data_IF_715077344789
#
_entry.id   IF_715077344789
#
_cell.length_a   1.000
_cell.length_b   1.000
_cell.length_c   1.000
_cell.angle_alpha   90.00
_cell.angle_beta   90.00
_cell.angle_gamma   90.00
#
_symmetry.space_group_name_H-M   'P 1'
#
loop_
_entity.id
_entity.type
_entity.pdbx_description
1 polymer ?
#
# COMPACT_ATOMS: atom_id res chain seq x y z
N UNK A 1 -2.78 -11.36 16.65
CA UNK A 1 -3.27 -11.64 14.87
C UNK A 1 -2.52 -10.67 13.77
N UNK A 2 -1.64 -12.41 12.95
CA UNK A 2 -1.14 -11.97 11.80
C UNK A 2 -2.33 -11.05 10.83
N UNK A 3 -1.18 -9.40 10.35
CA UNK A 3 -1.86 -8.71 9.68
C UNK A 3 -2.02 -9.18 7.56
N UNK A 4 -2.88 -8.55 7.12
CA UNK A 4 -3.64 -8.45 5.89
C UNK A 4 -3.18 -7.35 5.23
N UNK A 5 -3.15 -7.90 3.59
CA UNK A 5 -3.02 -7.15 2.86
C UNK A 5 -3.38 -7.04 1.64
N UNK A 6 -3.55 -6.08 0.91
CA UNK A 6 -4.30 -5.48 -0.59
C UNK A 6 -3.09 -5.08 -1.36
N UNK A 7 -2.69 -5.71 -2.42
CA UNK A 7 -1.55 -5.46 -2.95
C UNK A 7 -2.13 -5.34 -4.39
N UNK A 8 -1.72 -4.02 -5.05
CA UNK A 8 -2.07 -4.01 -6.42
C UNK A 8 -0.97 -3.73 -7.09
N UNK A 9 -0.63 -3.48 -8.62
CA UNK A 9 0.33 -3.20 -9.18
C UNK A 9 -0.86 -2.87 -10.34
N UNK A 10 -0.55 -1.42 -10.80
CA UNK A 10 -1.42 -0.75 -11.80
C UNK A 10 -0.67 -0.19 -12.81
N UNK A 11 -0.69 -0.10 -14.43
CA UNK A 11 0.29 0.17 -15.37
C UNK A 11 -0.19 1.49 -15.29
N UNK A 12 -0.13 2.72 -15.20
CA UNK A 12 0.41 4.07 -15.84
C UNK A 12 1.14 4.89 -15.60
N UNK A 13 0.96 5.93 -17.12
CA UNK A 13 1.82 7.04 -17.64
C UNK A 13 1.88 8.12 -16.31
N UNK A 14 2.73 8.86 -16.14
CA UNK A 14 3.07 10.07 -14.99
C UNK A 14 2.33 11.10 -15.21
N UNK A 15 1.54 11.52 -16.21
CA UNK A 15 1.04 12.91 -16.34
C UNK A 15 -0.83 11.68 -16.10
N UNK A 16 -1.16 11.22 -16.56
CA UNK A 16 -2.23 10.63 -15.60
C UNK A 16 -2.38 10.05 -14.66
N UNK A 17 -1.00 9.96 -13.73
CA UNK A 17 -0.92 9.45 -12.19
C UNK A 17 -1.40 10.74 -11.46
N UNK A 18 -0.22 11.70 -12.23
CA UNK A 18 -0.68 13.21 -11.72
C UNK A 18 -1.72 14.31 -11.69
N UNK A 19 -2.79 13.29 -12.86
CA UNK A 19 -4.49 13.84 -12.43
C UNK A 19 -5.29 13.20 -11.77
N UNK A 20 -4.93 11.64 -11.48
CA UNK A 20 -5.64 10.82 -10.68
C UNK A 20 -5.63 11.34 -9.12
N UNK A 21 -4.04 12.02 -8.88
CA UNK A 21 -3.79 12.21 -7.46
C UNK A 21 -4.54 13.62 -7.58
N UNK A 22 -4.61 14.31 -8.44
CA UNK A 22 -5.33 15.52 -8.38
C UNK A 22 -7.11 15.37 -8.22
N UNK A 23 -7.54 14.64 -8.46
CA UNK A 23 -9.02 14.11 -8.27
C UNK A 23 -9.15 13.52 -6.88
N UNK A 24 -8.20 12.50 -6.53
CA UNK A 24 -8.36 11.35 -5.76
C UNK A 24 -7.69 11.15 -4.89
N UNK A 25 -6.60 12.30 -4.54
CA UNK A 25 -4.99 12.00 -4.16
C UNK A 25 -5.41 12.41 -2.34
N UNK A 26 -6.65 12.81 -2.38
CA UNK A 26 -6.76 13.97 -0.63
C UNK A 26 -7.68 12.00 -0.47
N UNK A 27 -8.43 11.69 -0.91
CA UNK A 27 -9.54 10.41 -0.31
C UNK A 27 -8.58 8.98 -0.14
N UNK A 28 -7.21 9.06 -1.28
CA UNK A 28 -6.29 8.00 -0.83
C UNK A 28 -5.62 8.16 0.49
N UNK A 29 -5.73 9.19 0.68
CA UNK A 29 -4.41 9.32 2.22
C UNK A 29 -4.95 9.52 3.69
N UNK A 30 -6.82 9.88 2.95
CA UNK A 30 -7.81 9.85 4.11
C UNK A 30 -7.66 9.05 5.49
N UNK A 31 -7.15 7.84 5.22
CA UNK A 31 -7.15 6.92 6.39
C UNK A 31 -5.65 7.06 7.15
N UNK A 32 -4.74 7.59 6.13
CA UNK A 32 -3.34 7.80 6.68
C UNK A 32 -3.54 8.84 7.72
N UNK A 33 -4.54 9.98 6.98
CA UNK A 33 -5.26 11.00 8.26
C UNK A 33 -5.29 10.87 9.49
N UNK A 34 -6.09 9.37 9.28
CA UNK A 34 -6.95 8.65 10.40
C UNK A 34 -6.03 7.56 11.37
N UNK A 35 -4.87 7.23 10.64
CA UNK A 35 -4.21 6.49 11.53
C UNK A 35 -2.69 7.37 11.99
N UNK A 36 -2.77 8.66 11.97
CA UNK A 36 -1.76 9.39 12.32
C UNK A 36 -2.32 10.33 13.56
N UNK A 37 -3.86 9.91 13.73
CA UNK A 37 -5.08 10.89 14.10
C UNK A 37 -4.79 12.79 14.06
N UNK A 38 -4.62 12.23 12.89
CA UNK A 38 -4.80 14.30 12.57
C UNK A 38 -5.64 14.52 12.01
N UNK A 39 -6.99 13.64 10.95
CA UNK A 39 -7.84 13.93 10.30
C UNK A 39 -8.93 14.40 11.74
N UNK A 40 -9.77 16.08 11.28
CA UNK A 40 -10.43 16.79 12.21
C UNK A 40 -11.63 15.59 12.55
N UNK A 41 -12.27 15.59 13.76
CA UNK A 41 -13.28 14.64 14.19
C UNK A 41 -13.04 13.21 14.27
N UNK A 42 -12.13 13.38 13.92
CA UNK A 42 -11.95 11.07 14.46
C UNK A 42 -12.17 11.28 15.96
N UNK A 43 -12.69 9.91 16.12
CA UNK A 43 -13.23 9.72 17.68
C UNK A 43 -11.74 8.54 18.20
N UNK A 44 -11.65 8.49 19.05
CA UNK A 44 -10.31 7.56 19.85
C UNK A 44 -11.50 6.55 20.28
N UNK A 45 -10.50 5.35 19.70
CA UNK A 45 -11.44 3.74 20.40
C UNK A 45 -10.66 3.38 21.30
N UNK A 46 -11.74 2.89 22.39
CA UNK A 46 -10.49 2.07 23.23
C UNK A 46 -9.37 1.22 23.05
N UNK A 47 -9.41 0.68 22.10
CA UNK A 47 -7.81 -0.28 21.88
C UNK A 47 -6.98 0.55 20.96
N UNK A 48 -7.11 2.14 21.17
CA UNK A 48 -6.07 2.63 20.58
C UNK A 48 -6.08 3.42 19.42
N UNK A 49 -6.81 2.98 18.84
CA UNK A 49 -6.93 3.34 17.46
C UNK A 49 -8.06 4.53 17.19
N UNK A 50 -7.94 5.01 16.03
CA UNK A 50 -9.63 5.76 15.64
C UNK A 50 -10.62 5.51 14.70
N UNK A 51 -11.83 5.67 14.86
CA UNK A 51 -13.08 5.61 14.10
C UNK A 51 -13.20 7.13 13.63
N UNK A 52 -13.51 6.98 12.36
CA UNK A 52 -13.55 8.10 11.32
C UNK A 52 -15.42 8.36 11.16
N UNK A 53 -16.10 8.93 11.48
CA UNK A 53 -17.09 9.54 12.53
C UNK A 53 -18.34 9.31 10.11
N UNK A 54 -16.89 9.90 9.08
CA UNK A 54 -17.44 10.04 8.11
C UNK A 54 -17.57 8.84 7.26
N UNK A 55 -17.08 7.74 7.81
CA UNK A 55 -17.19 6.38 6.59
C UNK A 55 -17.62 5.39 8.01
N UNK A 56 -17.64 5.59 9.39
CA UNK A 56 -17.49 4.55 10.22
C UNK A 56 -16.54 3.51 10.12
N UNK A 57 -15.60 3.82 9.74
CA UNK A 57 -14.33 3.00 9.35
C UNK A 57 -13.25 2.99 10.61
N UNK A 58 -12.70 1.51 11.45
CA UNK A 58 -11.94 2.24 12.07
C UNK A 58 -10.86 1.75 11.61
N UNK A 59 -9.39 2.27 12.07
CA UNK A 59 -8.33 2.63 11.82
C UNK A 59 -6.68 2.41 12.85
N UNK A 60 -6.83 1.12 12.78
CA UNK A 60 -5.75 1.04 13.88
C UNK A 60 -4.20 1.80 13.62
N UNK A 61 -3.73 2.26 14.48
CA UNK A 61 -2.36 2.88 14.49
C UNK A 61 -1.12 1.72 13.79
N UNK A 62 -1.12 0.66 13.92
CA UNK A 62 -0.68 -0.25 13.05
C UNK A 62 -0.48 -0.83 11.59
N UNK A 63 -1.66 0.32 11.12
CA UNK A 63 -2.07 -0.18 9.73
C UNK A 63 -0.93 0.80 8.80
N UNK A 64 -0.46 0.15 7.79
CA UNK A 64 0.77 1.34 6.67
C UNK A 64 0.04 1.21 5.39
N UNK A 65 -0.09 1.88 4.73
CA UNK A 65 -0.32 2.46 3.74
C UNK A 65 0.82 2.41 2.51
N UNK A 66 1.23 1.97 1.80
CA UNK A 66 2.12 2.94 0.38
C UNK A 66 1.82 2.63 -0.54
N UNK A 67 1.67 3.45 -1.18
CA UNK A 67 1.52 3.92 -2.83
C UNK A 67 2.92 4.77 -3.15
N UNK A 68 3.66 3.80 -4.33
CA UNK A 68 4.61 4.19 -4.62
C UNK A 68 4.78 4.21 -6.36
N UNK A 69 5.18 4.91 -7.11
CA UNK A 69 5.25 4.79 -8.49
C UNK A 69 6.73 4.19 -8.52
N UNK A 70 7.02 3.44 -9.65
CA UNK A 70 7.65 3.18 -10.18
C UNK A 70 7.79 3.77 -11.96
N UNK A 71 9.20 4.44 -11.87
CA UNK A 71 9.12 5.37 -12.92
C UNK A 71 9.39 4.18 -13.78
N UNK A 72 10.44 3.36 -14.00
CA UNK A 72 11.45 1.70 -14.40
C UNK A 72 10.54 1.10 -15.25
N UNK A 73 8.96 0.76 -14.80
CA UNK A 73 8.19 -0.12 -15.39
C UNK A 73 6.63 0.92 -15.66
N UNK A 74 7.07 2.18 -14.87
CA UNK A 74 5.49 2.89 -15.15
C UNK A 74 4.83 2.18 -14.49
N UNK A 75 4.89 1.91 -13.13
CA UNK A 75 3.78 1.11 -12.57
C UNK A 75 3.43 1.91 -11.27
N UNK A 76 2.22 2.29 -10.98
CA UNK A 76 1.64 2.83 -9.53
C UNK A 76 1.38 1.30 -9.03
N UNK A 77 2.47 1.23 -7.60
CA UNK A 77 2.19 0.59 -6.52
C UNK A 77 1.01 0.38 -5.79
N UNK A 78 0.65 0.25 -5.15
CA UNK A 78 -0.57 0.07 -3.92
C UNK A 78 -0.27 -1.21 -2.92
N UNK A 79 -0.48 -0.79 -2.03
CA UNK A 79 -0.01 -2.29 -0.49
C UNK A 79 -0.46 -1.52 0.34
N UNK A 80 -1.68 -2.22 1.40
CA UNK A 80 -2.05 -1.54 2.82
C UNK A 80 -2.02 -3.08 3.20
N UNK A 81 -1.12 -2.67 4.43
CA UNK A 81 -1.21 -3.68 5.38
C UNK A 81 -2.54 -3.27 6.62
N UNK A 82 -3.22 -3.97 7.12
CA UNK A 82 -4.49 -3.78 7.97
C UNK A 82 -4.48 -5.41 9.12
N UNK A 83 -4.73 -4.44 10.11
CA UNK A 83 -4.72 -5.67 10.92
C UNK A 83 -6.40 -6.36 10.64
N UNK A 84 -7.47 -6.07 10.07
CA UNK A 84 -8.61 -6.37 9.76
C UNK A 84 -7.94 -8.33 9.36
N UNK A 85 -8.87 -9.29 9.15
CA UNK A 85 -9.09 -10.66 8.46
C UNK A 85 -10.05 -10.97 7.40
N UNK A 86 -10.93 -9.98 7.04
CA UNK A 86 -11.66 -10.37 6.46
C UNK A 86 -11.95 -9.62 4.59
N UNK A 87 -11.50 -10.37 3.89
CA UNK A 87 -11.56 -9.57 2.46
C UNK A 87 -12.71 -8.94 2.26
N UNK A 88 -13.87 -9.29 2.32
CA UNK A 88 -15.06 -8.54 1.86
C UNK A 88 -14.99 -6.61 3.09
N UNK A 89 -14.62 -6.88 3.97
CA UNK A 89 -14.25 -5.97 4.50
C UNK A 89 -12.52 -4.83 4.31
N UNK A 90 -12.05 -5.71 3.42
CA UNK A 90 -10.70 -4.97 2.60
C UNK A 90 -11.43 -4.54 1.31
N UNK A 91 -12.21 -4.61 0.70
CA UNK A 91 -12.92 -3.94 -0.35
C UNK A 91 -13.80 -2.67 -0.14
N UNK A 92 -13.81 -2.65 1.40
CA UNK A 92 -14.75 -1.69 1.71
C UNK A 92 -13.69 -0.17 2.58
N UNK A 93 -12.96 -0.60 2.53
CA UNK A 93 -11.57 0.43 2.76
C UNK A 93 -11.56 1.51 2.17
N UNK A 94 -12.15 2.92 2.87
CA UNK A 94 -12.23 3.99 2.01
C UNK A 94 -11.29 4.41 0.82
N UNK A 95 -9.65 4.47 0.88
CA UNK A 95 -8.39 4.76 0.61
C UNK A 95 -8.66 3.73 -0.54
N UNK A 96 -8.80 2.10 -0.43
CA UNK A 96 -8.71 1.46 -1.54
C UNK A 96 -9.85 1.52 -2.62
N UNK A 97 -11.03 2.23 -2.12
CA UNK A 97 -12.04 2.70 -2.97
C UNK A 97 -11.83 3.60 -3.85
N UNK A 98 -11.08 4.47 -3.22
CA UNK A 98 -10.55 5.48 -4.15
C UNK A 98 -9.22 5.07 -5.16
N UNK A 99 -8.89 4.47 -4.78
CA UNK A 99 -7.69 3.61 -5.82
C UNK A 99 -8.15 2.90 -7.09
N UNK A 100 -9.34 2.45 -6.78
CA UNK A 100 -9.91 2.22 -7.87
C UNK A 100 -10.55 2.38 -8.86
N UNK A 101 -10.41 4.41 -8.21
CA UNK A 101 -10.85 5.41 -9.59
C UNK A 101 -9.48 4.95 -10.47
N UNK A 102 -8.66 4.63 -10.20
CA UNK A 102 -7.09 4.91 -11.35
C UNK A 102 -7.70 4.09 -12.25
N UNK A 103 -8.38 3.39 -12.28
CA UNK A 103 -9.15 2.61 -14.08
C UNK A 103 -9.68 3.57 -14.88
N UNK A 104 -10.35 4.80 -15.01
CA UNK A 104 -10.39 5.93 -15.59
C UNK A 104 -9.39 6.38 -15.98
N UNK A 105 -8.12 6.86 -15.96
CA UNK A 105 -7.07 7.54 -15.75
C UNK A 105 -6.12 6.53 -16.65
N UNK A 106 -6.25 5.08 -16.94
CA UNK A 106 -5.46 4.12 -17.40
C UNK A 106 -5.03 4.62 -18.90
N UNK A 107 -4.18 4.49 -19.84
CA UNK A 107 -3.93 4.81 -21.66
C UNK A 107 -4.12 3.44 -21.96
N UNK A 108 -4.04 2.02 -21.74
CA UNK A 108 -4.24 0.86 -22.14
C UNK A 108 -5.74 0.13 -20.98
N UNK A 109 -5.91 -0.79 -21.79
CA UNK A 109 -7.27 -1.56 -21.67
C UNK A 109 -6.98 -2.76 -21.35
N UNK A 110 -5.40 -3.05 -20.99
CA UNK A 110 -5.14 -4.27 -20.54
C UNK A 110 -5.85 -4.33 -18.94
N UNK A 111 -5.71 -6.11 -18.38
CA UNK A 111 -5.85 -6.16 -17.10
C UNK A 111 -4.90 -6.07 -16.03
N UNK A 112 -5.17 -5.03 -15.00
CA UNK A 112 -4.19 -5.36 -13.71
C UNK A 112 -5.11 -6.10 -12.54
N UNK A 113 -4.55 -6.47 -11.46
CA UNK A 113 -5.34 -7.43 -10.69
C UNK A 113 -4.60 -6.38 -9.20
N UNK A 114 -5.05 -7.16 -8.14
CA UNK A 114 -5.60 -6.99 -6.99
C UNK A 114 -5.73 -8.24 -6.49
N UNK A 115 -4.46 -8.32 -5.70
CA UNK A 115 -4.43 -9.75 -4.45
C UNK A 115 -4.89 -9.01 -3.16
N UNK A 116 -6.05 -9.86 -2.40
CA UNK A 116 -6.21 -9.76 -0.97
C UNK A 116 -5.11 -10.82 -0.46
N UNK A 117 -4.60 -10.43 0.55
CA UNK A 117 -4.18 -11.77 1.01
C UNK A 117 -4.00 -12.18 2.66
N UNK A 118 -4.55 -13.14 3.75
CA UNK A 118 -4.81 -13.03 4.27
C UNK A 118 -3.47 -12.55 6.10
N UNK A 119 -2.01 -12.76 4.98
CA UNK A 119 -1.13 -12.44 5.68
C UNK A 119 -0.53 -11.52 4.64
N UNK A 120 0.02 -10.24 4.74
CA UNK A 120 0.75 -9.21 4.32
C UNK A 120 2.08 -9.93 4.54
N UNK A 121 3.06 -10.94 5.50
CA UNK A 121 4.42 -10.70 5.33
C UNK A 121 4.54 -12.02 4.21
N UNK A 122 3.31 -12.87 3.90
CA UNK A 122 3.50 -13.88 3.13
C UNK A 122 2.22 -14.08 1.86
N UNK A 123 2.97 -12.83 1.15
CA UNK A 123 1.93 -13.01 -0.16
C UNK A 123 2.82 -14.26 -1.01
N UNK A 124 3.95 -14.89 -1.08
CA UNK A 124 4.26 -16.01 -1.73
C UNK A 124 3.61 -17.27 -1.37
N UNK A 125 3.53 -17.89 -0.23
CA UNK A 125 2.84 -18.47 0.09
C UNK A 125 2.02 -19.27 0.69
N UNK A 126 0.79 -18.41 0.39
CA UNK A 126 -0.39 -18.41 1.28
C UNK A 126 -1.53 -19.04 0.14
N UNK A 127 -1.93 -20.03 0.00
CA UNK A 127 -3.06 -20.52 -0.87
C UNK A 127 -5.07 -19.57 -0.69
N UNK A 128 -5.05 -18.81 0.25
CA UNK A 128 -6.04 -18.43 0.82
C UNK A 128 -6.58 -17.55 0.43
N UNK A 129 -5.43 -16.90 -0.89
CA UNK A 129 -6.09 -15.19 -1.10
C UNK A 129 -7.09 -15.43 -2.14
N UNK A 130 -7.69 -13.87 -2.35
CA UNK A 130 -9.05 -13.58 -3.15
C UNK A 130 -7.99 -12.77 -4.25
N UNK A 131 -7.83 -12.49 -5.61
CA UNK A 131 -7.45 -12.32 -6.29
C UNK A 131 -8.80 -11.77 -7.72
N UNK A 132 -8.58 -10.32 -7.45
CA UNK A 132 -9.23 -9.53 -8.38
C UNK A 132 -8.47 -9.29 -9.93
N UNK A 133 -9.45 -9.49 -10.95
CA UNK A 133 -8.70 -8.87 -12.17
C UNK A 133 -9.57 -7.53 -11.95
N UNK A 134 -8.89 -6.18 -12.20
CA UNK A 134 -9.14 -4.63 -12.46
C UNK A 134 -8.72 -4.29 -13.61
N UNK A 135 -10.47 -4.20 -14.38
CA UNK A 135 -10.49 -3.37 -15.41
C UNK A 135 -11.02 -1.69 -15.58
N UNK A 136 -11.20 -1.53 -16.50
CA UNK A 136 -12.00 0.11 -16.74
C UNK A 136 -13.29 -0.19 -16.07
N UNK A 137 -14.19 -1.37 -16.33
CA UNK A 137 -15.56 -1.52 -15.73
C UNK A 137 -15.37 -1.70 -14.27
N UNK A 138 -14.09 -2.00 -13.73
CA UNK A 138 -14.19 -2.47 -12.17
C UNK A 138 -13.37 -3.59 -11.88
N UNK A 139 -13.86 -4.35 -10.70
CA UNK A 139 -13.48 -5.38 -10.07
C UNK A 139 -13.98 -6.71 -9.87
N UNK A 140 -13.50 -7.50 -11.05
CA UNK A 140 -14.25 -8.75 -11.12
C UNK A 140 -13.09 -10.04 -10.37
N UNK A 141 -13.78 -10.86 -9.72
CA UNK A 141 -13.23 -11.88 -8.72
C UNK A 141 -12.48 -12.77 -10.01
N UNK A 142 -11.61 -13.21 -9.75
CA UNK A 142 -10.95 -14.31 -10.26
C UNK A 142 -10.35 -16.27 -9.88
N UNK A 143 -10.62 -16.98 -10.37
CA UNK A 143 -9.45 -17.90 -9.87
C UNK A 143 -8.47 -17.54 -9.72
N UNK A 144 -7.19 -18.06 -8.02
CA UNK A 144 -6.32 -17.99 -8.24
C UNK A 144 -5.39 -18.49 -9.02
N UNK A 145 -5.59 -19.78 -9.38
CA UNK A 145 -4.75 -20.35 -11.20
C UNK A 145 -4.93 -19.46 -12.24
N UNK A 146 -5.44 -18.41 -12.52
CA UNK A 146 -5.78 -17.71 -13.34
C UNK A 146 -4.64 -16.40 -12.84
N UNK A 147 -4.26 -16.24 -11.75
CA UNK A 147 -3.22 -14.98 -11.42
C UNK A 147 -1.86 -14.92 -12.26
N UNK A 148 -1.77 -14.19 -12.95
CA UNK A 148 -0.73 -14.01 -13.85
C UNK A 148 0.92 -14.05 -13.14
N UNK A 149 1.43 -15.14 -13.14
CA UNK A 149 2.86 -15.29 -12.55
C UNK A 149 3.63 -14.17 -12.75
N UNK A 150 4.10 -13.79 -13.44
CA UNK A 150 4.49 -12.15 -13.80
C UNK A 150 3.80 -11.20 -12.91
N UNK A 151 2.55 -10.54 -13.10
CA UNK A 151 2.10 -10.10 -12.07
C UNK A 151 2.09 -10.39 -10.83
N UNK A 152 2.10 -11.28 -10.30
CA UNK A 152 2.73 -11.99 -8.89
C UNK A 152 3.88 -11.19 -8.92
N UNK A 153 4.89 -11.99 -9.59
CA UNK A 153 6.53 -11.61 -8.84
C UNK A 153 6.53 -9.76 -9.09
N UNK A 154 5.92 -8.92 -10.21
CA UNK A 154 5.96 -8.08 -10.14
C UNK A 154 5.31 -7.28 -8.83
N UNK A 155 4.42 -7.39 -7.94
CA UNK A 155 3.59 -7.28 -6.77
C UNK A 155 4.78 -7.93 -5.58
N UNK A 156 5.40 -8.58 -5.90
CA UNK A 156 6.55 -9.06 -5.10
C UNK A 156 7.83 -8.51 -4.98
N UNK A 157 8.18 -7.71 -5.91
CA UNK A 157 9.39 -6.95 -5.71
C UNK A 157 9.04 -5.24 -5.63
N UNK A 158 8.09 -4.50 -6.10
CA UNK A 158 7.29 -3.98 -5.39
C UNK A 158 7.30 -4.07 -3.98
N UNK A 159 6.80 -4.62 -3.77
CA UNK A 159 6.29 -4.65 -2.18
C UNK A 159 7.62 -4.84 -1.27
N UNK A 160 9.23 -5.80 -1.65
CA UNK A 160 9.79 -5.63 -1.13
C UNK A 160 11.05 -4.25 -1.31
N UNK A 161 10.48 -4.01 -2.90
CA UNK A 161 11.59 -2.68 -3.04
C UNK A 161 10.98 -1.70 -1.75
N UNK A 162 9.68 -1.22 -1.69
CA UNK A 162 8.85 -0.12 -1.03
C UNK A 162 8.54 -0.29 0.17
N UNK A 163 8.58 -1.32 1.45
CA UNK A 163 8.26 -2.17 2.31
C UNK A 163 9.37 -2.44 2.93
N UNK A 164 9.01 -4.10 2.74
CA UNK A 164 9.72 -5.19 3.02
C UNK A 164 11.07 -5.45 2.93
N UNK A 165 12.19 -5.13 2.17
CA UNK A 165 13.45 -4.93 1.82
C UNK A 165 14.02 -3.91 2.90
N UNK A 166 13.09 -2.46 2.86
CA UNK A 166 13.84 -1.26 4.06
C UNK A 166 13.60 -1.61 5.62
N UNK A 167 12.37 -1.84 5.80
CA UNK A 167 12.53 -3.32 7.16
C UNK A 167 13.59 -4.35 7.52
N UNK A 168 13.26 -4.89 6.37
CA UNK A 168 14.42 -6.25 6.79
C UNK A 168 15.75 -5.47 6.83
N UNK A 169 16.12 -4.74 5.73
CA UNK A 169 17.31 -3.59 6.32
C UNK A 169 17.76 -2.79 7.61
N UNK A 170 16.61 -2.69 8.07
CA UNK A 170 16.30 -1.88 9.38
C UNK A 170 16.50 -3.04 10.57
N UNK A 171 16.33 -4.06 10.80
CA UNK A 171 16.36 -5.58 11.26
C UNK A 171 18.30 -5.85 11.29
N UNK A 172 18.57 -6.01 10.15
CA UNK A 172 19.92 -6.64 9.81
C UNK A 172 21.04 -6.13 10.74
N UNK A 173 20.46 -4.08 10.48
CA UNK A 173 21.51 -2.99 11.66
C UNK A 173 21.04 -3.41 12.85
N UNK A 174 19.72 -3.64 13.20
CA UNK A 174 19.56 -3.72 14.72
C UNK A 174 20.25 -4.92 15.36
N UNK A 175 20.54 -5.89 14.48
CA UNK A 175 20.85 -7.00 15.21
C UNK A 175 22.42 -6.83 14.94
N UNK A 176 23.11 -5.85 14.64
CA UNK A 176 24.21 -5.26 14.58
C UNK A 176 24.59 -4.34 15.79
N UNK A 177 23.93 -4.08 16.10
CA UNK A 177 23.43 -3.12 17.27
C UNK A 177 23.62 -1.77 16.53
N UNK A 178 23.05 -1.15 15.41
CA UNK A 178 23.46 -0.08 14.98
C UNK A 178 21.93 0.96 15.48
N UNK A 179 22.41 2.04 15.58
CA UNK A 179 21.02 2.87 15.97
C UNK A 179 20.06 2.89 14.46
N UNK A 180 19.39 2.76 14.64
CA UNK A 180 17.30 2.51 13.76
C UNK A 180 16.57 3.64 13.76
N UNK A 181 16.74 4.27 15.00
CA UNK A 181 16.07 5.93 15.31
C UNK A 181 15.77 6.23 13.99
N UNK A 182 16.29 6.30 12.94
CA UNK A 182 15.66 6.84 11.31
C UNK A 182 14.46 6.23 11.00
N UNK A 183 14.31 4.74 11.55
CA UNK A 183 13.09 4.26 10.93
C UNK A 183 11.84 5.20 11.84
N UNK A 184 11.96 6.05 12.83
CA UNK A 184 10.62 6.35 13.24
C UNK A 184 10.16 7.07 12.33
N UNK A 185 11.04 7.57 11.21
CA UNK A 185 10.03 8.33 10.19
C UNK A 185 9.96 7.73 9.34
N UNK A 186 9.61 6.41 8.97
CA UNK A 186 9.56 5.38 8.09
C UNK A 186 8.30 5.62 7.50
N UNK A 187 7.19 5.72 8.32
CA UNK A 187 5.89 5.62 7.69
C UNK A 187 5.53 7.14 7.92
N UNK A 188 4.83 8.11 7.31
CA UNK A 188 4.25 7.87 6.11
C UNK A 188 5.69 8.39 5.02
N UNK A 189 6.63 8.59 5.74
CA UNK A 189 7.65 9.24 4.45
C UNK A 189 8.05 8.51 3.17
N UNK A 190 8.53 7.47 3.68
CA UNK A 190 9.13 6.43 2.81
C UNK A 190 8.29 5.92 1.99
N UNK A 191 6.75 5.49 2.73
CA UNK A 191 5.42 4.84 1.98
C UNK A 191 5.00 5.55 1.10
N UNK A 192 4.79 6.79 0.67
CA UNK A 192 4.46 7.53 -0.07
C UNK A 192 4.99 8.51 -1.33
N UNK A 193 4.48 8.50 -2.11
CA UNK A 193 4.93 9.68 -3.36
C UNK A 193 5.13 11.10 -2.98
N UNK A 194 5.95 11.67 -3.52
CA UNK A 194 6.24 13.15 -2.81
C UNK A 194 4.53 13.54 -3.17
N UNK A 195 3.57 14.07 -4.17
CA UNK A 195 2.43 14.46 -4.31
C UNK A 195 1.49 13.99 -3.00
N UNK A 196 1.35 12.71 -2.96
CA UNK A 196 0.61 12.64 -1.92
C UNK A 196 1.12 13.11 -0.37
N UNK A 197 2.41 12.95 -0.17
CA UNK A 197 2.97 13.31 0.73
C UNK A 197 2.67 14.76 1.62
N UNK A 198 2.89 15.80 0.04
CA UNK A 198 2.41 17.20 0.33
C UNK A 198 0.82 17.88 0.93
N UNK A 199 0.14 16.37 0.34
CA UNK A 199 -1.67 16.44 0.88
C UNK A 199 -1.85 16.48 2.50
N UNK A 200 -0.49 15.15 2.52
CA UNK A 200 -0.57 15.38 4.25
C UNK A 200 -0.03 16.61 4.99
N UNK A 201 0.67 17.54 4.30
CA UNK A 201 1.70 18.78 5.15
C UNK A 201 2.91 17.77 5.97
N UNK A 202 3.32 16.67 5.26
CA UNK A 202 4.70 16.00 5.81
C UNK A 202 5.84 16.57 4.82
N UNK A 203 6.77 16.61 5.29
CA UNK A 203 8.26 16.91 4.87
C UNK A 203 8.56 15.72 4.25
N UNK A 204 9.16 16.13 2.97
CA UNK A 204 9.47 15.12 2.18
C UNK A 204 11.04 14.53 2.90
N UNK A 205 11.08 13.18 2.93
CA UNK A 205 11.76 12.40 2.77
C UNK A 205 12.95 13.03 2.63
N UNK A 206 13.68 13.18 3.59
CA UNK A 206 15.30 12.96 3.41
C UNK A 206 15.70 11.74 2.55
N UNK A 207 16.48 11.83 1.37
CA UNK A 207 17.20 10.61 0.69
C UNK A 207 18.54 10.23 1.59
N UNK A 208 17.75 9.04 2.94
CA UNK A 208 18.33 8.43 3.80
C UNK A 208 18.65 7.52 3.12
N UNK A 209 20.11 7.28 2.64
CA UNK A 209 21.04 6.21 2.00
C UNK A 209 20.76 4.60 2.90
N UNK A 210 20.60 4.62 4.41
CA UNK A 210 19.62 3.63 5.45
C UNK A 210 18.81 3.13 5.03
N UNK A 211 17.84 3.70 4.21
CA UNK A 211 16.60 3.23 3.62
C UNK A 211 16.66 2.60 2.38
N UNK A 212 17.79 2.34 2.09
CA UNK A 212 18.06 1.53 0.64
C UNK A 212 17.43 -0.27 1.19
N UNK A 213 16.42 -0.57 0.44
CA UNK A 213 16.03 -1.78 0.94
C UNK A 213 17.39 -2.66 0.66
N UNK A 214 16.80 -4.05 1.89
CA UNK A 214 17.97 -5.02 1.40
C UNK A 214 18.18 -6.11 0.24
N UNK A 215 18.39 -6.58 -0.56
CA UNK A 215 18.69 -7.28 -1.98
C UNK A 215 17.31 -8.04 -1.55
N UNK A 216 16.43 -8.16 -2.51
CA UNK A 216 15.54 -9.10 -3.03
C UNK A 216 16.06 -10.37 -3.16
N UNK A 217 15.51 -11.32 -1.82
CA UNK A 217 15.66 -12.60 -1.43
C UNK A 217 15.60 -14.04 -3.01
N UNK A 218 16.90 -14.34 -3.12
CA UNK A 218 17.28 -15.21 -4.50
C UNK A 218 16.67 -16.31 -4.33
N UNK A 219 15.26 -16.61 -4.85
CA UNK A 219 14.86 -17.88 -5.01
C UNK A 219 13.30 -18.71 -4.63
N UNK A 220 12.60 -17.46 -4.74
CA UNK A 220 11.22 -18.01 -4.90
C UNK A 220 10.66 -18.71 -6.01
#
# INVERSE_FOLDING_TARGET
>A
MEPVGIYASVSIGRTQLSRFYADWGDALIDDVRCILGIKPGLQPDSQGGFVDPATGWYHHPGNKLVIRYDADTATLFYFYQLELRDPDSMAGVPSFQAFTRIAGYRDEADADYVAFSPSAPNFLSDRLWRVHQFTHDGLGTIEIDAFPGDRQREMDRLSWQYYWGPIEAMFQRADRREDVSYFNHFFPQHCLDRQLLSLLNVDMPIDDPRMTPAPYPRGY
#
